data_IF_399896909612
#
_entry.id   IF_399896909612
#
_cell.length_a   1.000
_cell.length_b   1.000
_cell.length_c   1.000
_cell.angle_alpha   90.00
_cell.angle_beta   90.00
_cell.angle_gamma   90.00
#
_symmetry.space_group_name_H-M   'P 1'
#
loop_
_entity.id
_entity.type
_entity.pdbx_description
1 polymer ?
#
# COMPACT_ATOMS: atom_id res chain seq x y z
N UNK A 1 -6.17 0.51 6.58
CA UNK A 1 -6.39 1.82 6.34
C UNK A 1 -7.29 1.88 7.49
N UNK A 2 -7.25 2.36 8.95
CA UNK A 2 -8.14 3.16 9.59
C UNK A 2 -7.54 4.31 10.24
N UNK A 3 -9.29 5.23 9.66
CA UNK A 3 -9.42 6.78 10.08
C UNK A 3 -9.01 7.62 10.92
N UNK A 4 -9.40 6.66 12.29
CA UNK A 4 -9.45 7.25 13.66
C UNK A 4 -7.80 7.23 13.81
N UNK A 5 -6.86 7.15 12.98
CA UNK A 5 -5.25 6.89 13.80
C UNK A 5 -4.95 8.85 13.82
N UNK A 6 -4.11 9.22 14.77
CA UNK A 6 -3.31 9.98 14.61
C UNK A 6 -1.82 9.78 14.25
N UNK A 7 -0.91 10.24 13.29
CA UNK A 7 -0.04 10.24 13.15
C UNK A 7 1.32 10.88 13.66
N UNK A 8 0.42 12.39 14.68
CA UNK A 8 1.64 13.03 15.33
C UNK A 8 0.92 12.88 16.87
N UNK A 9 2.14 12.08 17.76
CA UNK A 9 1.04 11.77 19.23
C UNK A 9 2.06 12.04 20.00
N UNK A 10 3.38 12.72 19.97
CA UNK A 10 4.33 13.11 20.80
C UNK A 10 4.97 14.52 20.38
N UNK A 11 5.68 14.74 21.26
CA UNK A 11 6.56 16.55 21.26
C UNK A 11 5.50 17.57 20.75
N UNK A 12 6.17 18.89 21.18
CA UNK A 12 5.59 20.05 20.40
C UNK A 12 4.71 19.92 19.07
N UNK A 13 4.24 19.50 18.46
CA UNK A 13 4.10 18.97 16.92
C UNK A 13 2.76 18.28 16.89
N UNK A 14 2.30 17.41 18.66
CA UNK A 14 1.33 17.22 18.42
C UNK A 14 0.05 17.20 17.84
N UNK A 15 -1.00 16.71 17.41
CA UNK A 15 -1.86 16.89 16.30
C UNK A 15 -3.74 16.46 17.23
N UNK A 16 -4.38 17.15 17.01
CA UNK A 16 -5.36 16.43 17.39
C UNK A 16 -6.29 15.89 15.86
N UNK A 17 -5.60 16.35 14.78
CA UNK A 17 -6.03 15.52 13.98
C UNK A 17 -5.94 14.14 13.47
N UNK A 18 -7.39 13.37 13.32
CA UNK A 18 -7.12 12.28 12.63
C UNK A 18 -7.04 11.88 10.95
N UNK A 19 -6.31 11.14 11.14
CA UNK A 19 -6.23 10.77 9.33
C UNK A 19 -7.20 10.89 8.28
N UNK A 20 -8.50 10.52 8.84
CA UNK A 20 -9.80 10.03 8.36
C UNK A 20 -10.10 12.05 7.76
N UNK A 21 -10.11 12.80 8.91
CA UNK A 21 -10.31 14.27 8.74
C UNK A 21 -9.26 15.18 7.95
N UNK A 22 -8.43 14.72 8.24
CA UNK A 22 -7.04 14.92 7.87
C UNK A 22 -6.86 15.16 6.07
N UNK A 23 -7.58 13.93 5.83
CA UNK A 23 -8.21 13.44 4.18
C UNK A 23 -9.09 14.07 3.49
N UNK A 24 -10.17 14.08 4.46
CA UNK A 24 -11.45 15.32 4.10
C UNK A 24 -11.16 16.24 3.99
N UNK A 25 -10.48 17.24 4.57
CA UNK A 25 -10.23 18.58 4.16
C UNK A 25 -9.09 18.39 3.27
N UNK A 26 -8.33 18.04 3.13
CA UNK A 26 -7.21 17.92 2.02
C UNK A 26 -8.44 17.78 0.46
N UNK A 27 -9.37 16.98 0.86
CA UNK A 27 -9.86 16.73 -0.58
C UNK A 27 -10.81 17.84 -0.60
N UNK A 28 -10.83 18.65 -0.04
CA UNK A 28 -11.99 20.04 0.31
C UNK A 28 -10.97 20.84 -0.36
N UNK A 29 -10.18 20.60 0.25
CA UNK A 29 -8.98 22.08 -0.81
C UNK A 29 -8.92 21.93 -2.27
N UNK A 30 -9.25 20.64 -2.81
CA UNK A 30 -9.26 20.45 -4.27
C UNK A 30 -7.75 19.59 -4.08
N UNK A 31 -7.68 18.61 -3.36
CA UNK A 31 -6.20 17.92 -3.29
C UNK A 31 -6.70 16.37 -4.21
N UNK A 32 -6.38 15.86 -4.68
CA UNK A 32 -7.04 14.59 -5.38
C UNK A 32 -6.23 13.69 -4.13
N UNK A 33 -7.55 12.74 -3.72
CA UNK A 33 -7.23 11.85 -2.89
C UNK A 33 -8.05 10.81 -3.08
N UNK A 34 -6.90 9.70 -3.35
CA UNK A 34 -7.56 7.94 -3.66
C UNK A 34 -7.00 6.95 -2.99
N UNK A 35 -7.80 6.20 -2.59
CA UNK A 35 -7.31 5.08 -1.48
C UNK A 35 -7.31 3.95 -1.83
N UNK A 36 -7.03 3.33 -2.72
CA UNK A 36 -7.00 2.03 -2.78
C UNK A 36 -6.66 0.95 -1.41
N UNK A 37 -8.00 0.00 -1.09
CA UNK A 37 -7.75 -0.72 0.21
C UNK A 37 -8.34 -2.24 -0.07
N UNK A 38 -7.29 -3.09 0.60
CA UNK A 38 -7.89 -4.46 0.30
C UNK A 38 -9.24 -4.92 0.35
N UNK A 39 -10.32 -5.54 -0.44
CA UNK A 39 -11.41 -5.71 0.02
C UNK A 39 -11.13 -7.10 0.88
N UNK A 40 -11.30 -7.01 2.44
CA UNK A 40 -11.54 -8.90 2.74
C UNK A 40 -12.52 -9.15 2.55
N UNK A 41 -12.90 -10.59 1.92
CA UNK A 41 -13.75 -11.13 1.67
C UNK A 41 -14.89 -11.69 2.71
N UNK A 42 -14.23 -11.67 4.00
CA UNK A 42 -14.75 -12.15 4.94
C UNK A 42 -15.64 -10.95 5.71
N UNK A 43 -15.07 -9.84 5.37
CA UNK A 43 -16.13 -8.18 5.79
C UNK A 43 -17.64 -8.02 4.97
N UNK A 44 -18.35 -8.87 5.10
CA UNK A 44 -19.49 -8.49 3.58
C UNK A 44 -20.85 -8.02 4.72
N UNK A 45 -21.39 -6.75 4.08
CA UNK A 45 -22.58 -6.97 4.59
C UNK A 45 -23.77 -7.44 3.45
N UNK A 46 -24.33 -8.65 4.17
CA UNK A 46 -25.16 -8.78 3.70
C UNK A 46 -26.92 -9.01 4.32
N UNK A 47 -27.68 -8.05 3.67
CA UNK A 47 -28.75 -7.81 3.86
C UNK A 47 -29.00 -6.98 4.97
N UNK A 48 -27.87 -5.90 5.26
CA UNK A 48 -28.11 -5.31 5.98
C UNK A 48 -27.01 -5.45 7.81
N UNK A 49 -26.72 -6.59 8.01
CA UNK A 49 -26.14 -7.24 8.97
C UNK A 49 -24.47 -7.77 8.27
N UNK A 50 -24.01 -7.15 9.03
CA UNK A 50 -22.06 -6.52 9.32
C UNK A 50 -21.57 -8.27 9.72
N UNK A 51 -20.92 -8.59 9.08
CA UNK A 51 -19.84 -10.10 9.50
C UNK A 51 -18.91 -8.91 9.41
N UNK A 52 -18.26 -9.34 10.95
CA UNK A 52 -17.26 -8.47 11.51
C UNK A 52 -15.72 -9.64 10.74
N UNK A 53 -15.11 -8.68 10.23
CA UNK A 53 -14.18 -9.65 8.95
C UNK A 53 -12.80 -10.47 10.04
N UNK A 54 -12.67 -11.38 9.82
CA UNK A 54 -11.55 -12.38 10.40
C UNK A 54 -10.79 -11.95 10.26
N UNK A 55 -10.32 -10.76 9.50
CA UNK A 55 -8.61 -10.37 9.48
C UNK A 55 -8.48 -9.06 10.03
N UNK A 56 -9.43 -8.76 10.50
CA UNK A 56 -9.82 -6.93 12.06
C UNK A 56 -9.27 -6.42 10.47
N UNK A 57 -9.44 -6.10 9.75
CA UNK A 57 -9.70 -5.05 8.71
C UNK A 57 -10.73 -4.17 8.75
N UNK A 58 -10.63 -2.95 8.71
CA UNK A 58 -11.68 -1.73 8.42
C UNK A 58 -11.83 -0.80 7.11
N UNK A 59 -11.73 -2.25 6.56
CA UNK A 59 -12.14 -1.31 4.56
C UNK A 59 -13.27 -0.90 4.46
N UNK A 60 -14.61 -1.82 4.87
CA UNK A 60 -15.91 -1.40 4.52
C UNK A 60 -16.03 0.29 5.31
N UNK A 61 -15.70 -0.14 7.02
CA UNK A 61 -15.98 1.50 7.43
C UNK A 61 -15.13 2.34 6.83
N UNK A 62 -13.62 2.17 6.64
CA UNK A 62 -13.15 3.24 5.91
C UNK A 62 -13.73 3.83 4.56
N UNK A 63 -14.47 2.60 4.14
CA UNK A 63 -15.25 3.24 2.66
C UNK A 63 -16.69 3.65 3.09
N UNK A 64 -17.34 3.92 4.08
CA UNK A 64 -18.26 4.28 4.91
C UNK A 64 -18.01 5.47 5.23
N UNK A 65 -17.00 5.83 5.74
CA UNK A 65 -16.22 7.30 6.74
C UNK A 65 -16.29 8.09 5.33
N UNK A 66 -15.74 7.84 4.24
CA UNK A 66 -15.82 8.87 3.18
C UNK A 66 -16.67 8.70 2.21
N UNK A 67 -17.84 7.79 2.11
CA UNK A 67 -18.93 8.21 1.09
C UNK A 67 -19.52 9.05 0.98
N UNK A 68 -19.67 10.33 1.25
CA UNK A 68 -19.83 11.72 1.51
C UNK A 68 -19.01 12.44 1.52
N UNK A 69 -17.58 12.28 0.69
CA UNK A 69 -16.18 12.98 1.02
C UNK A 69 -15.78 13.27 -0.96
N UNK A 70 -15.25 14.28 -0.91
CA UNK A 70 -14.23 13.86 -2.27
C UNK A 70 -13.37 12.89 -2.48
N UNK A 71 -12.86 12.31 -1.27
CA UNK A 71 -12.27 11.54 -1.21
C UNK A 71 -12.46 10.08 -2.00
N UNK A 72 -12.03 9.70 -2.86
CA UNK A 72 -12.26 8.55 -3.52
C UNK A 72 -11.73 7.12 -3.05
N UNK A 73 -12.63 6.14 -2.93
CA UNK A 73 -12.22 3.87 -1.99
C UNK A 73 -12.54 3.71 -3.09
N UNK A 74 -11.38 2.70 -3.51
CA UNK A 74 -12.03 1.72 -4.03
C UNK A 74 -11.35 0.37 -3.28
N UNK A 75 -12.57 -0.45 -3.40
CA UNK A 75 -12.11 -1.78 -2.21
C UNK A 75 -11.44 -2.87 -3.75
N UNK A 76 -10.08 -3.02 -3.55
CA UNK A 76 -9.79 -4.09 -4.15
C UNK A 76 -9.56 -5.55 -3.64
N UNK A 77 -10.29 -6.48 -4.32
CA UNK A 77 -10.37 -7.38 -4.03
C UNK A 77 -9.53 -8.41 -4.70
N UNK A 78 -8.43 -9.44 -4.13
CA UNK A 78 -8.16 -10.58 -4.98
C UNK A 78 -8.41 -11.63 -5.61
N UNK A 79 -8.88 -10.87 -7.20
CA UNK A 79 -9.58 -11.66 -8.00
C UNK A 79 -8.64 -12.62 -8.67
N UNK A 80 -9.09 -13.80 -8.52
CA UNK A 80 -8.02 -15.49 -9.29
C UNK A 80 -8.58 -15.01 -11.20
N UNK A 81 -7.51 -14.91 -11.93
CA UNK A 81 -8.52 -15.74 -13.01
C UNK A 81 -9.84 -16.21 -13.58
N UNK A 82 -10.15 -16.21 -14.57
CA UNK A 82 -11.04 -16.80 -15.39
C UNK A 82 -10.96 -18.02 -15.21
N UNK A 83 -12.18 -19.43 -14.70
CA UNK A 83 -11.96 -20.28 -14.59
C UNK A 83 -12.10 -21.17 -13.35
N UNK A 84 -11.95 -20.59 -12.42
CA UNK A 84 -12.23 -21.39 -11.00
C UNK A 84 -13.42 -21.43 -10.57
N UNK A 85 -13.75 -22.49 -9.79
CA UNK A 85 -15.23 -22.47 -8.89
C UNK A 85 -15.90 -21.31 -8.07
N UNK A 86 -16.61 -20.92 -7.71
CA UNK A 86 -17.14 -19.95 -7.04
C UNK A 86 -16.97 -20.17 -5.36
N UNK A 87 -16.57 -21.18 -4.89
CA UNK A 87 -16.17 -21.89 -4.02
C UNK A 87 -14.09 -21.55 -3.87
N UNK A 88 -13.77 -21.77 -4.99
CA UNK A 88 -12.43 -21.74 -4.71
C UNK A 88 -12.03 -20.55 -4.93
N UNK A 89 -12.83 -19.94 -5.75
CA UNK A 89 -12.18 -18.14 -5.79
C UNK A 89 -12.66 -17.60 -4.13
N UNK A 90 -13.51 -17.97 -3.10
CA UNK A 90 -13.81 -17.63 -2.18
C UNK A 90 -12.60 -18.40 -1.12
N UNK A 91 -12.33 -19.60 -1.56
CA UNK A 91 -10.96 -19.71 -0.67
C UNK A 91 -9.92 -19.21 -0.69
N UNK A 92 -9.78 -18.93 -2.42
CA UNK A 92 -8.29 -18.13 -2.27
C UNK A 92 -8.11 -17.18 -2.01
N UNK A 93 -9.74 -15.92 -1.94
CA UNK A 93 -9.77 -14.57 -1.69
C UNK A 93 -9.54 -14.16 -0.42
N UNK A 94 -9.50 -15.32 0.62
CA UNK A 94 -9.56 -15.68 2.24
C UNK A 94 -7.84 -15.87 2.20
N UNK A 95 -7.00 -16.57 1.04
CA UNK A 95 -5.78 -16.83 1.80
C UNK A 95 -4.98 -15.93 1.31
N UNK A 96 -4.90 -14.82 0.54
CA UNK A 96 -4.03 -13.71 -0.27
C UNK A 96 -4.72 -12.20 -0.20
N UNK A 97 -4.06 -12.00 -0.01
CA UNK A 97 -4.10 -10.05 0.51
C UNK A 97 -3.34 -9.04 -0.32
N UNK A 98 -3.83 -8.22 -0.61
CA UNK A 98 -3.39 -6.68 -1.48
C UNK A 98 -2.41 -5.96 -0.19
N UNK A 99 -1.00 -6.84 0.00
CA UNK A 99 -0.50 -6.64 1.31
C UNK A 99 0.82 -5.28 0.90
N UNK A 100 0.67 -4.59 0.03
CA UNK A 100 1.56 -3.48 -0.19
C UNK A 100 0.88 -2.32 0.42
N UNK A 101 2.20 -1.89 1.32
CA UNK A 101 1.91 -0.21 1.86
C UNK A 101 2.07 0.94 1.19
N UNK A 102 1.56 1.89 1.13
CA UNK A 102 2.30 3.20 0.09
C UNK A 102 1.46 3.79 0.11
N UNK A 103 2.34 5.57 0.40
CA UNK A 103 1.84 6.63 0.10
C UNK A 103 2.44 7.44 -1.03
N UNK A 104 1.55 7.86 -1.61
CA UNK A 104 2.14 9.00 -2.24
C UNK A 104 1.92 10.03 -2.87
N UNK A 105 2.48 11.22 -2.45
CA UNK A 105 1.79 12.67 -2.56
C UNK A 105 2.70 13.38 -3.43
N UNK A 106 2.63 14.70 -3.93
CA UNK A 106 3.21 15.30 -4.33
C UNK A 106 3.31 16.74 -3.28
N UNK A 107 4.70 16.50 -3.53
CA UNK A 107 5.44 17.99 -2.24
C UNK A 107 5.96 18.96 -3.25
N UNK A 108 6.33 20.40 -2.58
CA UNK A 108 7.14 21.30 -2.66
C UNK A 108 8.90 20.68 -2.81
N UNK A 109 9.12 21.35 -4.28
CA UNK A 109 10.40 21.19 -5.07
C UNK A 109 10.91 22.74 -5.12
N UNK A 110 10.39 23.42 -4.39
CA UNK A 110 10.95 24.72 -4.38
C UNK A 110 10.48 25.98 -6.09
N UNK A 111 11.05 26.79 -6.17
CA UNK A 111 10.78 27.99 -7.69
C UNK A 111 9.04 27.32 -7.71
N UNK A 112 8.03 27.80 -7.14
CA UNK A 112 6.91 26.70 -7.73
C UNK A 112 6.64 25.50 -8.21
N UNK A 113 8.18 24.76 -8.37
CA UNK A 113 7.14 23.53 -8.48
C UNK A 113 6.95 22.61 -7.52
N UNK A 114 6.49 21.07 -7.66
CA UNK A 114 6.63 20.25 -6.88
C UNK A 114 7.08 19.02 -7.59
N UNK A 115 7.42 17.75 -6.46
CA UNK A 115 7.90 16.64 -6.78
C UNK A 115 6.91 15.50 -6.38
N UNK A 116 7.08 14.35 -7.31
CA UNK A 116 6.49 13.22 -6.46
C UNK A 116 7.33 12.20 -5.26
N UNK A 117 6.64 12.22 -3.87
CA UNK A 117 7.42 11.69 -3.41
C UNK A 117 6.52 10.07 -2.69
N UNK A 118 6.84 8.91 -2.71
CA UNK A 118 6.76 7.59 -2.02
C UNK A 118 7.09 7.16 -0.85
N UNK A 119 6.43 6.27 -0.13
CA UNK A 119 6.76 5.86 0.81
C UNK A 119 6.48 4.35 0.52
N UNK A 120 7.21 3.16 1.50
CA UNK A 120 7.17 2.21 1.20
C UNK A 120 7.63 1.58 2.62
N UNK A 121 7.09 0.70 2.82
CA UNK A 121 7.56 -0.61 3.92
C UNK A 121 6.68 -1.33 4.53
N UNK A 122 6.86 -1.75 6.07
CA UNK A 122 5.83 -2.55 6.50
C UNK A 122 4.84 -2.31 7.33
N UNK A 123 5.10 -0.96 7.63
CA UNK A 123 4.39 0.31 8.22
C UNK A 123 3.00 0.56 7.97
N UNK A 124 1.59 -0.09 7.96
CA UNK A 124 -0.02 -0.04 7.66
C UNK A 124 -0.38 1.56 8.73
N UNK A 125 -0.97 2.62 7.99
CA UNK A 125 -1.86 3.60 8.47
C UNK A 125 -3.00 3.06 8.62
N UNK A 126 -2.86 2.09 9.94
CA UNK A 126 -3.83 1.53 11.12
C UNK A 126 -3.49 1.41 12.52
N UNK A 127 -4.18 1.01 13.29
CA UNK A 127 -4.27 0.77 14.95
C UNK A 127 -2.71 -0.30 15.20
N UNK A 128 -2.01 0.49 16.55
CA UNK A 128 -1.48 -0.13 16.86
C UNK A 128 0.43 -0.37 16.39
N UNK A 129 0.43 0.21 15.15
CA UNK A 129 1.45 0.53 14.51
C UNK A 129 2.35 1.92 14.64
N UNK A 130 1.56 2.35 15.81
CA UNK A 130 2.53 4.37 16.25
C UNK A 130 3.38 3.42 17.20
N UNK A 131 4.94 3.75 17.32
CA UNK A 131 5.57 3.02 18.54
C UNK A 131 6.93 3.83 18.30
N UNK A 132 7.58 3.78 19.31
CA UNK A 132 9.42 4.25 19.37
C UNK A 132 10.18 3.32 19.58
N UNK A 133 11.59 3.33 19.20
CA UNK A 133 12.92 2.58 20.03
C UNK A 133 12.66 1.83 21.32
N UNK A 134 12.35 2.81 22.21
CA UNK A 134 11.66 2.37 23.34
C UNK A 134 11.08 0.86 23.93
N UNK A 135 10.16 1.26 23.23
CA UNK A 135 9.01 -0.03 22.52
C UNK A 135 8.40 -0.22 24.02
N UNK A 136 7.49 0.51 24.78
CA UNK A 136 7.32 0.99 26.16
C UNK A 136 5.94 -0.66 26.44
N UNK A 137 6.13 -1.05 27.56
CA UNK A 137 4.99 -2.37 27.50
C UNK A 137 3.86 -2.03 28.76
N UNK A 138 3.87 -0.54 29.08
CA UNK A 138 2.83 -0.15 30.24
C UNK A 138 3.12 1.14 30.15
N UNK A 139 4.15 1.73 29.94
CA UNK A 139 4.39 3.31 30.59
C UNK A 139 3.20 4.46 29.60
N UNK A 140 3.42 4.06 28.48
CA UNK A 140 2.26 4.72 27.43
C UNK A 140 0.81 4.54 27.63
N UNK A 141 0.24 3.36 27.80
CA UNK A 141 -0.86 3.27 27.81
C UNK A 141 -1.66 3.99 28.34
N UNK A 142 -1.73 5.23 29.12
CA UNK A 142 -2.37 6.56 29.52
C UNK A 142 -2.09 7.58 28.70
N UNK A 143 -1.25 7.39 27.84
CA UNK A 143 -0.84 8.65 27.17
C UNK A 143 -0.81 8.10 25.20
N UNK A 144 0.20 8.34 25.01
CA UNK A 144 0.17 8.13 23.41
C UNK A 144 -0.26 6.81 22.76
N UNK A 145 -0.50 5.79 23.51
CA UNK A 145 -1.48 4.50 23.18
C UNK A 145 -2.90 4.23 23.88
N UNK A 146 -3.50 5.41 24.83
CA UNK A 146 -4.58 5.02 25.22
C UNK A 146 -5.70 4.79 24.63
N UNK A 147 -5.83 5.39 23.13
CA UNK A 147 -6.90 5.09 22.52
C UNK A 147 -6.35 4.07 21.38
N UNK A 148 -5.39 3.31 21.13
CA UNK A 148 -4.99 2.79 20.65
C UNK A 148 -3.92 1.37 20.86
N UNK A 149 -4.40 0.97 21.90
CA UNK A 149 -4.03 -0.30 22.53
C UNK A 149 -4.13 -1.61 21.47
N UNK A 150 -3.03 -1.98 20.87
CA UNK A 150 -3.27 -3.61 20.41
C UNK A 150 -2.59 -4.61 21.48
N UNK A 151 -3.31 -5.63 21.43
CA UNK A 151 -1.99 -7.03 21.89
C UNK A 151 -3.12 -8.18 21.31
N UNK A 152 -2.53 -8.81 20.36
CA UNK A 152 -3.50 -9.86 19.25
C UNK A 152 -3.32 -11.05 20.19
N UNK A 153 -2.30 -11.26 21.46
CA UNK A 153 -2.03 -12.24 21.59
C UNK A 153 -3.02 -12.84 23.00
N UNK A 154 -3.62 -12.20 23.61
CA UNK A 154 -4.64 -12.35 24.53
C UNK A 154 -6.07 -12.04 24.29
N UNK A 155 -6.74 -12.78 24.91
CA UNK A 155 -8.53 -13.47 24.37
C UNK A 155 -9.03 -12.82 25.50
N UNK A 156 -8.91 -12.35 26.74
CA UNK A 156 -9.95 -11.40 27.70
C UNK A 156 -8.96 -10.62 28.60
N UNK A 157 -9.94 -9.42 29.00
CA UNK A 157 -9.68 -7.97 29.32
C UNK A 157 -8.91 -7.47 29.53
N UNK A 158 -8.64 -6.40 29.12
CA UNK A 158 -7.35 -5.38 28.95
C UNK A 158 -6.40 -4.66 29.95
N UNK A 159 -7.37 -4.44 31.57
CA UNK A 159 -6.75 -3.80 32.56
C UNK A 159 -5.06 -4.39 33.23
N UNK A 160 -4.29 -3.87 33.19
CA UNK A 160 -2.27 -3.83 33.40
C UNK A 160 -2.07 -5.60 32.71
N UNK A 161 -2.50 -5.50 30.95
CA UNK A 161 -1.85 -6.43 30.29
C UNK A 161 -0.71 -5.47 29.46
N UNK A 162 0.38 -5.89 28.82
CA UNK A 162 1.33 -5.38 28.07
C UNK A 162 1.02 -5.04 27.04
N UNK A 163 0.66 -4.00 26.17
CA UNK A 163 0.69 -3.38 24.65
C UNK A 163 1.76 -4.41 24.02
N UNK A 164 1.16 -4.75 23.04
CA UNK A 164 2.13 -5.25 21.88
C UNK A 164 3.07 -4.40 21.48
N UNK A 165 4.33 -3.86 21.45
CA UNK A 165 4.99 -3.00 20.66
C UNK A 165 5.49 -3.29 19.37
N UNK A 166 5.43 -2.20 18.56
CA UNK A 166 5.56 -2.75 16.96
C UNK A 166 6.88 -2.24 16.28
N UNK A 167 7.79 -3.03 16.17
CA UNK A 167 9.06 -2.27 15.63
C UNK A 167 8.93 -3.21 13.76
N UNK A 168 8.93 -2.23 13.87
CA UNK A 168 9.05 -1.80 11.71
C UNK A 168 9.66 -0.98 11.06
N UNK A 169 9.99 -1.22 10.12
CA UNK A 169 10.93 -0.58 9.00
C UNK A 169 10.20 0.19 7.57
N UNK A 170 10.45 1.69 7.34
CA UNK A 170 9.68 2.29 6.22
C UNK A 170 10.80 3.51 5.76
N UNK A 171 10.43 3.64 4.24
CA UNK A 171 11.30 4.59 3.46
C UNK A 171 10.48 5.57 3.00
N UNK A 172 11.30 6.44 2.90
CA UNK A 172 10.73 7.65 1.67
C UNK A 172 11.53 7.47 0.83
N UNK A 173 11.13 7.38 -0.55
CA UNK A 173 11.43 7.92 -1.64
C UNK A 173 11.40 8.90 -2.52
N UNK A 174 12.85 9.80 -3.11
CA UNK A 174 12.45 11.21 -3.60
C UNK A 174 13.14 10.52 -5.11
N UNK A 175 13.06 11.41 -6.22
CA UNK A 175 13.84 11.34 -7.42
C UNK A 175 13.04 10.36 -8.16
N UNK A 176 13.25 10.21 -9.82
CA UNK A 176 12.66 9.57 -10.29
C UNK A 176 12.14 8.34 -10.66
N UNK A 177 12.64 7.72 -9.40
CA UNK A 177 12.21 6.00 -8.62
C UNK A 177 11.19 6.55 -7.72
N UNK A 178 10.49 7.42 -7.13
CA UNK A 178 9.35 8.02 -7.00
C UNK A 178 8.02 7.83 -8.19
N UNK A 179 8.38 7.55 -9.16
CA UNK A 179 7.39 7.59 -10.40
C UNK A 179 6.92 6.35 -10.36
N UNK A 180 8.02 5.62 -10.17
CA UNK A 180 8.22 3.55 -10.37
C UNK A 180 6.92 3.52 -9.49
N UNK A 181 6.87 3.84 -8.34
CA UNK A 181 5.79 3.53 -7.06
C UNK A 181 4.58 4.22 -7.36
N UNK A 182 4.71 5.75 -8.35
CA UNK A 182 3.03 6.07 -8.78
C UNK A 182 2.86 4.96 -9.84
N UNK A 183 3.56 4.71 -10.62
CA UNK A 183 3.30 3.53 -11.60
C UNK A 183 2.33 2.49 -10.86
N UNK A 184 3.00 2.17 -10.44
CA UNK A 184 2.71 0.92 -9.59
C UNK A 184 1.02 0.80 -9.35
N UNK A 185 0.67 1.62 -8.59
CA UNK A 185 -0.25 2.26 -8.43
C UNK A 185 -1.36 2.81 -9.01
N UNK A 186 -1.03 3.81 -10.04
CA UNK A 186 -2.07 3.67 -11.35
C UNK A 186 -2.29 2.31 -12.20
N UNK A 187 -1.53 1.77 -12.17
CA UNK A 187 -1.52 -0.08 -12.70
C UNK A 187 -2.62 -0.62 -12.19
N UNK A 188 -2.60 -0.74 -11.10
CA UNK A 188 -3.24 -1.32 -9.61
C UNK A 188 -4.81 -0.72 -9.86
N UNK A 189 -5.04 0.97 -9.81
CA UNK A 189 -5.91 2.07 -9.54
C UNK A 189 -6.75 1.27 -10.89
N UNK A 190 -6.07 1.39 -12.13
CA UNK A 190 -6.75 1.07 -13.32
C UNK A 190 -7.17 0.10 -13.77
N UNK A 191 -6.98 -1.07 -12.92
CA UNK A 191 -7.02 -2.61 -12.85
C UNK A 191 -8.30 -2.89 -12.03
N UNK A 192 -8.22 -2.02 -10.62
CA UNK A 192 -9.49 -2.33 -9.78
C UNK A 192 -11.11 -1.44 -10.68
N UNK A 193 -10.31 0.12 -10.89
CA UNK A 193 -11.41 0.30 -11.49
C UNK A 193 -12.31 -0.16 -13.15
N UNK A 194 -11.93 -0.89 -13.53
CA UNK A 194 -12.58 -2.04 -14.47
C UNK A 194 -14.30 -2.10 -14.01
N UNK A 195 -14.80 -1.54 -14.94
CA UNK A 195 -16.35 -1.86 -14.36
C UNK A 195 -16.83 -3.13 -15.08
N UNK A 196 -17.29 -3.73 -13.79
CA UNK A 196 -18.02 -4.95 -14.88
C UNK A 196 -19.02 -4.95 -15.82
N UNK A 197 -19.26 -5.81 -16.51
CA UNK A 197 -19.50 -6.13 -18.06
C UNK A 197 -21.19 -6.08 -17.88
N UNK A 198 -21.87 -5.85 -16.80
CA UNK A 198 -22.98 -5.13 -16.39
C UNK A 198 -23.08 -3.93 -16.26
N UNK A 199 -21.59 -2.95 -15.85
CA UNK A 199 -21.79 -1.79 -15.21
C UNK A 199 -21.14 -1.45 -16.93
N UNK A 200 -20.42 -1.76 -18.13
CA UNK A 200 -20.21 -1.46 -18.91
C UNK A 200 -22.00 -1.04 -20.13
N UNK A 201 -22.35 -1.82 -19.91
CA UNK A 201 -23.89 -1.55 -20.56
C UNK A 201 -24.64 -0.64 -20.01
N UNK A 202 -24.32 0.36 -18.97
CA UNK A 202 -25.41 1.68 -18.36
C UNK A 202 -24.22 2.79 -18.55
N UNK A 203 -22.98 2.71 -19.37
CA UNK A 203 -22.61 3.88 -19.40
C UNK A 203 -21.94 4.69 -18.56
N UNK A 204 -21.84 4.39 -16.84
CA UNK A 204 -21.23 5.25 -15.85
C UNK A 204 -20.21 5.25 -15.97
N UNK A 205 -19.71 5.98 -16.92
CA UNK A 205 -17.84 6.70 -17.12
C UNK A 205 -17.26 7.18 -16.06
N UNK A 206 -17.72 6.56 -14.80
CA UNK A 206 -16.97 7.88 -13.66
C UNK A 206 -15.98 7.58 -13.17
N UNK A 207 -15.34 6.82 -13.40
CA UNK A 207 -14.36 6.44 -12.47
C UNK A 207 -12.55 6.72 -14.00
N UNK A 208 -13.11 7.52 -14.87
CA UNK A 208 -11.97 7.19 -15.51
C UNK A 208 -10.80 8.91 -15.59
N UNK A 209 -11.88 9.94 -15.01
CA UNK A 209 -11.09 10.91 -14.70
C UNK A 209 -10.30 10.78 -13.14
N UNK A 210 -10.33 10.11 -12.72
CA UNK A 210 -10.05 9.69 -11.46
C UNK A 210 -8.47 9.78 -11.28
N UNK A 211 -7.70 9.21 -12.20
CA UNK A 211 -5.73 9.25 -12.32
C UNK A 211 -5.97 11.00 -12.97
N UNK A 212 -4.77 11.52 -12.43
CA UNK A 212 -4.32 12.50 -13.13
C UNK A 212 -2.88 12.50 -13.97
N UNK A 213 -3.14 12.92 -14.86
CA UNK A 213 -1.71 12.59 -16.05
C UNK A 213 -0.65 14.01 -15.53
N UNK A 214 0.24 13.32 -14.69
CA UNK A 214 1.47 14.27 -13.84
C UNK A 214 1.80 14.63 -15.26
N UNK A 215 2.21 14.19 -16.41
CA UNK A 215 3.05 14.81 -17.28
C UNK A 215 1.94 15.88 -18.41
N UNK A 216 1.23 16.04 -18.03
CA UNK A 216 0.33 17.50 -18.25
C UNK A 216 0.30 18.63 -17.31
N UNK A 217 0.47 18.58 -16.22
CA UNK A 217 0.83 19.13 -14.68
C UNK A 217 2.08 20.02 -15.07
N UNK A 218 2.24 21.22 -15.61
CA UNK A 218 3.56 21.54 -15.29
C UNK A 218 4.07 22.51 -14.75
N UNK A 219 3.67 22.30 -13.65
CA UNK A 219 4.25 22.46 -11.94
C UNK A 219 5.08 20.92 -11.20
N UNK A 220 4.57 19.90 -12.01
CA UNK A 220 5.23 18.94 -11.58
C UNK A 220 6.38 18.58 -12.24
N UNK A 221 7.71 18.46 -11.51
CA UNK A 221 8.96 17.99 -12.14
C UNK A 221 8.32 16.62 -12.67
N UNK A 222 9.31 16.28 -14.29
CA UNK A 222 9.11 15.01 -14.94
C UNK A 222 10.22 14.39 -14.91
N UNK A 223 9.81 13.20 -15.08
CA UNK A 223 10.79 12.77 -15.18
C UNK A 223 12.66 12.88 -15.21
N UNK A 224 12.25 13.12 -17.12
CA UNK A 224 13.20 13.82 -17.43
C UNK A 224 13.90 15.05 -17.39
N UNK A 225 12.97 15.89 -16.42
CA UNK A 225 13.78 16.81 -15.76
C UNK A 225 14.89 16.43 -14.07
N UNK A 226 15.09 15.42 -13.65
CA UNK A 226 15.78 15.48 -13.15
C UNK A 226 17.51 15.03 -13.56
N UNK A 227 18.55 16.19 -12.64
CA UNK A 227 19.22 16.58 -13.19
C UNK A 227 19.86 14.88 -12.93
N UNK A 228 21.15 14.55 -14.18
CA UNK A 228 21.65 13.34 -13.90
C UNK A 228 22.60 13.48 -12.77
N UNK A 229 22.62 12.87 -11.62
CA UNK A 229 23.33 12.57 -10.45
C UNK A 229 24.67 13.11 -10.98
N UNK A 230 25.54 14.18 -10.19
CA UNK A 230 26.82 14.43 -10.34
C UNK A 230 27.73 12.71 -9.99
N UNK A 231 28.58 12.13 -10.39
CA UNK A 231 28.85 10.94 -9.95
C UNK A 231 29.61 11.10 -8.53
N UNK A 232 29.70 12.45 -7.72
CA UNK A 232 30.37 12.72 -6.36
C UNK A 232 29.59 13.44 -5.40
N UNK A 233 27.97 13.03 -5.69
CA UNK A 233 27.02 13.21 -4.56
C UNK A 233 27.52 12.44 -3.42
N UNK A 234 28.36 12.61 -2.45
CA UNK A 234 28.08 11.16 -1.31
C UNK A 234 27.02 10.85 -0.84
N UNK A 235 25.56 11.58 -0.99
CA UNK A 235 24.45 11.67 -0.27
C UNK A 235 23.49 10.94 -1.39
N UNK A 236 23.97 10.37 -2.61
CA UNK A 236 23.49 10.02 -4.16
C UNK A 236 23.08 8.62 -3.38
N UNK A 237 21.72 8.47 -3.59
CA UNK A 237 21.34 7.08 -4.13
C UNK A 237 20.60 6.24 -5.26
N UNK A 238 20.99 5.47 -6.00
CA UNK A 238 20.83 4.79 -6.86
C UNK A 238 19.51 3.37 -6.01
N UNK A 239 18.33 3.73 -6.65
CA UNK A 239 17.30 3.15 -6.06
C UNK A 239 16.47 2.54 -7.13
N UNK A 240 16.09 0.78 -7.03
CA UNK A 240 15.65 0.24 -8.28
C UNK A 240 14.29 -0.36 -7.39
N UNK A 241 12.89 -0.12 -7.62
CA UNK A 241 11.52 -0.67 -6.82
C UNK A 241 11.32 -2.13 -7.51
N UNK A 242 10.74 -3.37 -6.83
CA UNK A 242 10.77 -4.71 -6.97
C UNK A 242 9.53 -5.00 -6.12
N UNK A 243 9.00 -5.43 -6.84
CA UNK A 243 7.20 -6.07 -6.63
C UNK A 243 7.42 -7.40 -6.62
N UNK A 244 5.89 -7.72 -6.05
CA UNK A 244 5.77 -9.27 -6.08
C UNK A 244 3.59 -8.83 -7.09
N UNK A 245 3.39 -8.52 -8.29
CA UNK A 245 2.30 -8.62 -8.43
C UNK A 245 1.82 -9.46 -9.45
N UNK A 246 0.45 -10.03 -9.98
CA UNK A 246 0.37 -10.49 -10.86
C UNK A 246 -0.78 -9.75 -11.79
N UNK A 247 -0.60 -10.13 -13.58
CA UNK A 247 -1.62 -9.64 -14.41
C UNK A 247 -3.27 -9.16 -13.90
N UNK A 248 -3.62 -10.08 -13.09
CA UNK A 248 -5.28 -9.59 -12.52
C UNK A 248 -4.94 -8.39 -11.17
N UNK A 249 -3.89 -8.25 -10.71
CA UNK A 249 -3.81 -6.99 -9.57
C UNK A 249 -3.61 -5.74 -10.38
N UNK A 250 -2.97 -5.77 -11.67
CA UNK A 250 -2.63 -4.45 -12.46
C UNK A 250 -2.99 -4.49 -13.90
N UNK A 251 -3.01 -3.47 -14.37
CA UNK A 251 -3.09 -3.22 -16.12
C UNK A 251 -1.92 -2.56 -16.64
N UNK A 252 -1.52 -3.22 -18.08
CA UNK A 252 -0.46 -2.85 -18.53
C UNK A 252 0.46 -3.97 -18.53
N UNK A 253 0.58 -5.27 -18.49
CA UNK A 253 1.26 -6.10 -18.56
C UNK A 253 0.94 -6.39 -20.13
N UNK A 254 2.15 -6.73 -20.52
CA UNK A 254 2.34 -7.05 -21.99
C UNK A 254 1.75 -8.38 -22.31
N UNK A 255 0.51 -8.72 -23.04
CA UNK A 255 -0.47 -9.95 -22.82
C UNK A 255 0.64 -10.89 -24.11
N UNK A 256 1.78 -10.44 -24.50
CA UNK A 256 2.81 -11.62 -25.50
C UNK A 256 3.59 -11.92 -24.52
N UNK A 257 3.84 -13.21 -24.37
CA UNK A 257 4.59 -13.79 -23.72
C UNK A 257 6.63 -14.09 -23.88
N UNK A 258 6.76 -13.58 -25.15
CA UNK A 258 8.12 -12.88 -25.75
C UNK A 258 8.41 -11.62 -25.07
N UNK A 259 7.27 -10.11 -24.93
CA UNK A 259 7.74 -9.23 -24.21
C UNK A 259 7.15 -9.38 -22.98
N UNK A 260 6.48 -10.34 -22.29
CA UNK A 260 6.49 -10.52 -21.31
C UNK A 260 8.27 -11.08 -20.33
N UNK A 261 8.47 -11.83 -21.10
CA UNK A 261 10.36 -12.84 -20.91
C UNK A 261 11.00 -11.55 -21.17
N UNK A 262 10.75 -10.37 -21.67
CA UNK A 262 12.03 -9.35 -21.88
C UNK A 262 11.97 -8.25 -20.86
N UNK A 263 11.06 -8.27 -19.88
CA UNK A 263 10.32 -7.54 -18.55
C UNK A 263 11.02 -8.29 -17.06
N UNK A 264 11.25 -9.74 -17.92
CA UNK A 264 11.67 -10.32 -16.42
C UNK A 264 10.24 -11.07 -15.75
N UNK A 265 9.12 -11.06 -16.45
CA UNK A 265 8.16 -11.57 -16.11
C UNK A 265 7.64 -13.18 -16.15
N UNK A 266 7.41 -13.65 -15.36
CA UNK A 266 6.98 -15.25 -15.26
C UNK A 266 5.63 -15.99 -16.05
N UNK A 267 5.45 -16.67 -16.58
CA UNK A 267 4.44 -17.01 -17.13
C UNK A 267 3.78 -18.55 -16.58
N UNK A 268 3.02 -18.10 -15.37
CA UNK A 268 1.88 -18.79 -15.28
C UNK A 268 1.07 -19.86 -16.03
N UNK A 269 0.15 -20.71 -15.27
CA UNK A 269 -1.32 -20.80 -15.89
C UNK A 269 -2.22 -19.32 -15.94
N UNK A 270 -2.04 -18.95 -17.16
CA UNK A 270 -2.83 -17.99 -17.87
C UNK A 270 -2.63 -17.11 -17.37
N UNK A 271 -1.42 -16.42 -16.69
CA UNK A 271 -1.41 -15.20 -15.94
C UNK A 271 0.22 -14.40 -15.41
N UNK A 272 0.09 -13.54 -15.91
CA UNK A 272 1.93 -13.32 -15.88
C UNK A 272 2.20 -12.96 -14.30
N UNK A 273 3.57 -13.01 -13.75
CA UNK A 273 4.11 -12.54 -12.67
C UNK A 273 4.87 -11.80 -12.77
N UNK A 274 4.80 -11.10 -11.67
CA UNK A 274 6.20 -10.34 -11.65
C UNK A 274 6.74 -10.61 -9.98
N UNK A 275 7.69 -11.20 -9.99
CA UNK A 275 8.65 -11.74 -8.89
C UNK A 275 9.75 -11.39 -8.64
N UNK A 276 9.49 -9.64 -9.00
CA UNK A 276 11.14 -9.20 -8.97
C UNK A 276 11.83 -9.33 -7.65
N UNK A 277 11.05 -8.99 -6.26
CA UNK A 277 10.96 -9.31 -4.78
C UNK A 277 12.22 -10.33 -4.92
N UNK A 278 11.05 -11.52 -5.12
CA UNK A 278 12.08 -13.05 -4.84
C UNK A 278 13.24 -12.98 -5.61
N UNK A 279 13.24 -12.71 -7.04
CA UNK A 279 14.75 -12.40 -7.96
C UNK A 279 15.84 -11.81 -6.67
N UNK A 280 15.15 -10.64 -6.91
CA UNK A 280 16.03 -9.98 -5.84
C UNK A 280 17.06 -10.52 -5.13
N UNK A 281 16.10 -10.88 -4.01
CA UNK A 281 17.16 -11.97 -2.76
C UNK A 281 17.33 -12.72 -2.69
N UNK A 282 16.96 -13.62 -3.67
CA UNK A 282 17.41 -14.93 -3.57
C UNK A 282 18.65 -15.62 -4.68
N UNK A 283 18.32 -14.86 -5.52
CA UNK A 283 19.04 -14.82 -6.85
C UNK A 283 20.89 -13.65 -6.62
N UNK A 284 20.29 -12.38 -6.45
CA UNK A 284 21.08 -11.48 -6.36
C UNK A 284 22.05 -11.25 -5.55
N UNK A 285 21.41 -10.80 -4.17
CA UNK A 285 22.09 -10.80 -3.01
C UNK A 285 22.08 -11.25 -2.42
N UNK A 286 21.86 -12.51 -2.06
CA UNK A 286 22.62 -13.55 -1.51
C UNK A 286 23.73 -13.99 -1.92
N UNK A 287 23.31 -14.69 -3.69
CA UNK A 287 24.94 -15.22 -4.04
C UNK A 287 26.14 -14.15 -4.45
N UNK A 288 25.52 -12.99 -4.61
CA UNK A 288 26.94 -12.00 -4.56
C UNK A 288 27.61 -11.09 -3.88
N UNK A 289 27.58 -11.44 -2.46
CA UNK A 289 27.46 -10.13 -1.30
C UNK A 289 29.02 -11.19 -1.04
N UNK A 290 30.03 -10.41 -1.00
CA UNK A 290 31.05 -10.23 -0.54
C UNK A 290 32.17 -10.16 0.68
N UNK A 291 30.67 -9.74 1.56
CA UNK A 291 30.77 -9.27 3.00
C UNK A 291 30.66 -10.55 3.86
N UNK A 292 30.98 -10.81 5.04
CA UNK A 292 30.87 -11.86 5.48
C UNK A 292 29.49 -11.95 6.67
N UNK A 293 28.39 -10.87 6.73
CA UNK A 293 27.16 -10.80 7.03
C UNK A 293 26.04 -10.34 6.67
N UNK A 294 25.09 -10.66 6.90
CA UNK A 294 23.62 -10.63 6.56
C UNK A 294 23.10 -10.07 7.14
N UNK A 295 22.25 -9.27 7.94
CA UNK A 295 21.24 -8.58 8.78
C UNK A 295 19.54 -8.42 7.97
N UNK A 296 18.13 -10.15 8.69
CA UNK A 296 17.65 -9.90 8.05
C UNK A 296 16.39 -9.76 9.38
N UNK A 297 15.57 -8.39 9.00
CA UNK A 297 14.52 -8.37 9.68
C UNK A 297 13.48 -8.70 8.99
N UNK A 298 12.54 -9.87 9.52
CA UNK A 298 11.33 -10.10 8.64
C UNK A 298 10.40 -10.75 9.98
N UNK A 299 9.35 -10.58 9.57
CA UNK A 299 7.68 -11.08 10.34
C UNK A 299 7.88 -13.10 10.18
N UNK A 300 8.24 -13.44 9.01
CA UNK A 300 8.38 -14.85 8.50
C UNK A 300 9.74 -14.68 7.94
N UNK A 301 10.07 -15.81 8.47
CA UNK A 301 11.34 -16.82 8.31
C UNK A 301 10.99 -18.31 8.21
N UNK A 302 10.34 -18.43 6.47
CA UNK A 302 10.48 -19.59 6.00
C UNK A 302 11.26 -19.80 5.19
N UNK A 303 11.72 -20.84 4.82
CA UNK A 303 12.61 -20.92 3.64
C UNK A 303 12.48 -22.63 3.44
N UNK A 304 12.68 -23.05 2.07
CA UNK A 304 12.33 -24.24 1.62
C UNK A 304 11.04 -25.10 2.39
N UNK A 305 9.66 -25.72 1.46
CA UNK A 305 9.15 -26.41 1.46
C UNK A 305 9.59 -28.26 0.91
N UNK A 306 10.15 -29.36 1.28
CA UNK A 306 10.09 -30.39 0.65
C UNK A 306 9.16 -30.84 0.05
#
# INVERSE_FOLDING_TARGET
>A
MYQKVKLIRDGNNATDYMLGDLLKIKSQEGVRVLLLVWDDPTSRSILGFKTEGIMHTNDEETRHFFKHSSVQVLLCPQSVGKGHSWIKKQEIGTIYTHHQKTVIVDADAGHYKRKIMGFVGGLDLCMGRYDSPKHPLFRTLQTVHKDDYCNTNFTEPLVGYPREPWHDLHCRIEGPTAYDIFTNFEERWQKASQPHWLEKLIKTSSHDDALLKIERIPDIIGILEFPCQTQNDPEGWHVQVFRTIDSNAVKGFLEDPKDAMSMNLLCGKNVLIDMSIHTTYDVHEIYTIKYSHIYIFSLIFMLFCD
#
